data_IF_875123440697
#
_entry.id   IF_875123440697
#
_cell.length_a   1.000
_cell.length_b   1.000
_cell.length_c   1.000
_cell.angle_alpha   90.00
_cell.angle_beta   90.00
_cell.angle_gamma   90.00
#
_symmetry.space_group_name_H-M   'P 1'
#
loop_
_entity.id
_entity.type
_entity.pdbx_description
1 polymer ?
#
# COMPACT_ATOMS: atom_id res chain seq x y z
N UNK A 1 6.25 31.80 -31.64
CA UNK A 1 7.25 31.37 -30.05
C UNK A 1 6.11 32.19 -28.37
N UNK A 2 4.89 31.67 -28.23
CA UNK A 2 4.43 31.96 -26.59
C UNK A 2 5.05 31.58 -25.74
N UNK A 3 5.54 32.63 -25.01
CA UNK A 3 6.71 32.45 -24.25
C UNK A 3 5.24 31.78 -22.37
N UNK A 4 6.04 30.74 -22.48
CA UNK A 4 5.30 30.24 -21.22
C UNK A 4 6.46 30.50 -19.94
N UNK A 5 5.39 31.65 -18.86
CA UNK A 5 6.21 31.91 -17.77
C UNK A 5 6.55 30.64 -17.44
N UNK A 6 8.14 30.78 -16.79
CA UNK A 6 8.58 30.09 -15.86
C UNK A 6 7.59 29.73 -14.59
N UNK A 7 7.54 28.46 -14.44
CA UNK A 7 7.06 28.16 -13.11
C UNK A 7 7.60 28.73 -11.42
N UNK A 8 7.12 29.77 -11.01
CA UNK A 8 7.86 29.63 -9.87
C UNK A 8 8.32 29.24 -8.83
N UNK A 9 9.67 28.98 -8.09
CA UNK A 9 9.91 28.11 -8.02
C UNK A 9 9.26 27.60 -6.56
N UNK A 10 8.59 26.59 -6.55
CA UNK A 10 7.61 25.96 -4.82
C UNK A 10 8.58 26.73 -3.82
N UNK A 11 7.77 27.37 -2.91
CA UNK A 11 8.08 27.28 -1.83
C UNK A 11 9.28 26.53 -0.73
N UNK A 12 9.77 26.74 -0.33
CA UNK A 12 10.57 25.63 0.29
C UNK A 12 9.89 24.57 1.05
N UNK A 13 9.60 23.87 1.38
CA UNK A 13 8.70 22.81 2.02
C UNK A 13 9.17 23.06 3.56
N UNK A 14 8.66 23.66 4.22
CA UNK A 14 9.34 23.58 5.87
C UNK A 14 9.64 22.04 6.77
N UNK A 15 10.50 22.15 7.05
CA UNK A 15 11.44 20.93 7.57
C UNK A 15 9.76 20.27 8.57
N UNK A 16 9.16 20.83 8.84
CA UNK A 16 7.76 20.23 9.84
C UNK A 16 6.71 20.03 9.04
N UNK A 17 6.54 20.82 7.97
CA UNK A 17 5.87 19.87 7.00
C UNK A 17 5.72 18.70 6.41
N UNK A 18 7.18 18.64 6.12
CA UNK A 18 8.09 17.27 5.42
C UNK A 18 7.80 16.11 6.08
N UNK A 19 8.03 16.66 7.49
CA UNK A 19 7.80 15.13 8.62
C UNK A 19 6.43 14.37 8.61
N UNK A 20 5.53 15.66 7.96
CA UNK A 20 4.04 14.92 8.37
C UNK A 20 3.90 13.95 7.71
N UNK A 21 4.46 14.65 6.00
CA UNK A 21 4.31 13.55 4.42
C UNK A 21 5.19 12.49 5.01
N UNK A 22 6.29 12.31 5.61
CA UNK A 22 7.07 10.67 5.40
C UNK A 22 6.01 9.90 5.58
N UNK A 23 5.18 9.43 6.83
CA UNK A 23 4.42 8.38 7.44
C UNK A 23 3.37 7.93 6.42
N UNK A 24 2.51 9.20 5.59
CA UNK A 24 1.79 8.45 4.35
C UNK A 24 2.53 7.88 3.47
N UNK A 25 3.93 9.14 2.95
CA UNK A 25 4.75 8.09 1.65
C UNK A 25 5.04 6.63 2.27
N UNK A 26 5.52 6.19 3.21
CA UNK A 26 5.47 5.01 3.40
C UNK A 26 4.57 3.99 4.14
N UNK A 27 3.35 4.48 4.44
CA UNK A 27 2.16 3.79 4.84
C UNK A 27 2.15 2.54 4.18
N UNK A 28 1.69 1.17 4.40
CA UNK A 28 2.02 -0.01 4.09
C UNK A 28 3.11 -0.50 3.12
N UNK A 29 4.33 0.34 2.83
CA UNK A 29 5.08 -0.16 1.78
C UNK A 29 6.29 -1.52 2.84
N UNK A 30 6.01 -1.26 3.89
CA UNK A 30 6.67 -2.24 5.16
C UNK A 30 8.24 -1.83 5.25
N UNK A 31 9.06 -2.42 5.94
CA UNK A 31 10.29 -2.42 5.75
C UNK A 31 11.00 -1.51 4.69
N UNK A 32 11.78 -0.64 4.78
CA UNK A 32 12.46 0.00 3.89
C UNK A 32 13.90 0.31 3.97
N UNK A 33 15.19 -0.17 3.48
CA UNK A 33 15.88 0.83 3.50
C UNK A 33 16.09 2.09 3.31
N UNK A 34 16.94 2.89 4.06
CA UNK A 34 17.18 4.20 4.26
C UNK A 34 16.93 5.32 3.02
N UNK A 35 17.76 4.57 1.81
CA UNK A 35 17.68 4.82 0.30
C UNK A 35 16.49 4.78 -0.29
N UNK A 36 15.65 3.71 -0.24
CA UNK A 36 14.48 3.59 -0.82
C UNK A 36 13.06 3.88 -0.38
N UNK A 37 13.81 4.33 1.15
CA UNK A 37 12.53 5.30 1.95
C UNK A 37 12.67 6.80 1.50
N UNK A 38 13.76 6.78 1.10
CA UNK A 38 13.64 8.41 0.42
C UNK A 38 13.23 8.73 -0.27
N UNK A 39 13.71 7.56 -1.63
CA UNK A 39 13.24 7.73 -2.79
C UNK A 39 11.82 7.74 -2.98
N UNK A 40 10.66 6.61 -2.14
CA UNK A 40 9.46 6.65 -1.60
C UNK A 40 8.93 7.68 -1.38
N UNK A 41 9.18 8.56 -0.69
CA UNK A 41 9.06 9.75 -0.05
C UNK A 41 8.99 11.14 -1.18
N UNK A 42 9.91 10.82 -1.72
CA UNK A 42 10.19 12.21 -2.89
C UNK A 42 9.43 11.56 -4.15
N UNK A 43 9.09 10.43 -4.62
CA UNK A 43 7.72 10.25 -5.37
C UNK A 43 6.91 10.35 -4.77
N UNK A 44 6.45 10.35 -3.77
CA UNK A 44 5.27 10.79 -3.18
C UNK A 44 4.95 12.56 -3.36
N UNK A 45 5.97 13.25 -2.97
CA UNK A 45 6.11 13.97 -3.02
C UNK A 45 6.02 14.82 -4.23
N UNK A 46 6.41 13.87 -5.17
CA UNK A 46 6.74 14.68 -6.76
C UNK A 46 4.91 14.28 -7.53
N UNK A 47 4.62 13.25 -6.49
CA UNK A 47 3.06 12.81 -7.37
C UNK A 47 2.25 13.81 -6.73
N UNK A 48 2.27 14.19 -5.67
CA UNK A 48 1.70 15.52 -5.14
C UNK A 48 2.03 16.88 -6.01
N UNK A 49 2.84 17.11 -6.41
CA UNK A 49 2.83 18.55 -7.00
C UNK A 49 4.23 19.05 -6.22
N UNK A 50 4.40 19.00 -4.98
CA UNK A 50 4.81 19.64 -3.51
C UNK A 50 6.83 19.55 -4.22
N UNK A 51 7.02 18.80 -5.23
CA UNK A 51 8.47 18.66 -5.91
C UNK A 51 8.54 18.59 -6.92
N UNK A 52 9.37 19.65 -7.30
CA UNK A 52 9.64 19.18 -9.38
C UNK A 52 10.71 17.77 -9.34
N UNK A 53 10.27 17.41 -10.26
CA UNK A 53 11.84 16.23 -10.68
C UNK A 53 12.85 16.71 -10.93
N UNK A 54 13.89 16.31 -9.93
CA UNK A 54 15.00 16.33 -10.02
C UNK A 54 15.66 14.90 -9.29
N UNK A 55 17.32 14.82 -10.43
CA UNK A 55 17.65 13.58 -9.61
C UNK A 55 18.23 13.88 -8.28
N UNK A 56 17.31 12.39 -7.74
CA UNK A 56 17.73 12.39 -6.11
C UNK A 56 19.35 11.59 -5.96
N UNK A 57 20.43 12.97 -5.34
CA UNK A 57 21.86 12.21 -4.75
C UNK A 57 21.73 12.21 -3.74
N UNK A 58 22.24 11.02 -3.35
CA UNK A 58 22.84 11.44 -2.09
C UNK A 58 23.20 12.74 -0.69
N UNK A 59 24.25 13.33 -2.10
CA UNK A 59 24.76 14.87 -1.28
C UNK A 59 24.22 16.09 -1.72
N UNK A 60 23.01 15.53 -2.41
CA UNK A 60 21.76 16.69 -2.35
C UNK A 60 20.51 17.11 -1.73
N UNK A 61 20.42 18.51 -1.67
CA UNK A 61 19.88 19.44 -0.60
C UNK A 61 18.37 18.46 -0.65
N UNK A 62 18.05 17.98 -1.32
CA UNK A 62 16.77 17.04 -1.52
C UNK A 62 16.79 15.90 -0.57
N UNK A 63 17.61 14.87 -0.94
CA UNK A 63 17.77 14.04 -0.34
C UNK A 63 18.40 14.08 1.35
N UNK A 64 19.19 15.10 1.67
CA UNK A 64 19.65 15.19 2.69
C UNK A 64 18.58 16.24 3.93
N UNK A 65 17.77 16.64 3.53
CA UNK A 65 15.98 17.08 3.72
C UNK A 65 15.14 16.05 4.27
N UNK A 66 14.73 15.05 3.62
CA UNK A 66 14.32 13.87 3.38
C UNK A 66 15.34 12.90 4.52
N UNK A 67 16.32 12.62 4.25
CA UNK A 67 16.83 11.91 5.27
C UNK A 67 17.07 12.31 6.79
N UNK A 68 16.77 14.12 7.02
CA UNK A 68 16.38 14.25 8.37
C UNK A 68 15.02 14.34 8.57
N UNK A 69 14.13 14.68 7.92
CA UNK A 69 13.36 14.37 7.94
C UNK A 69 12.29 12.48 8.90
N UNK A 70 13.02 11.60 7.72
CA UNK A 70 12.92 10.48 8.40
C UNK A 70 13.48 10.21 9.56
N UNK A 71 14.63 10.73 10.06
CA UNK A 71 15.19 10.75 11.47
C UNK A 71 14.60 11.61 12.43
N UNK A 72 13.75 12.41 12.15
CA UNK A 72 12.83 13.02 12.65
C UNK A 72 11.67 12.27 13.20
N UNK A 73 10.79 12.11 11.83
CA UNK A 73 9.60 11.09 11.93
C UNK A 73 10.03 9.75 12.89
N UNK A 74 10.82 9.35 13.41
CA UNK A 74 11.08 8.44 13.80
C UNK A 74 11.26 8.60 15.25
N UNK A 75 11.85 10.07 15.39
CA UNK A 75 12.15 10.56 16.88
C UNK A 75 10.52 10.91 17.57
N UNK A 76 9.74 10.99 16.37
CA UNK A 76 8.26 11.27 16.87
C UNK A 76 7.41 10.31 16.76
N UNK A 77 7.36 8.70 16.57
CA UNK A 77 6.96 7.59 16.44
C UNK A 77 6.57 7.53 15.63
N UNK A 78 6.43 7.95 14.79
CA UNK A 78 5.64 7.74 13.35
C UNK A 78 6.16 7.02 12.21
N UNK A 79 7.27 6.51 12.75
CA UNK A 79 8.34 5.60 12.13
C UNK A 79 8.94 4.60 13.35
N UNK A 80 9.32 3.79 12.78
CA UNK A 80 9.85 2.76 14.10
C UNK A 80 11.08 2.14 12.59
N UNK A 81 11.92 1.23 13.24
CA UNK A 81 13.20 0.55 13.29
C UNK A 81 13.18 -0.60 12.92
N UNK A 82 12.23 -1.44 12.17
CA UNK A 82 12.54 -3.04 12.82
C UNK A 82 13.49 -4.22 12.47
N UNK A 83 14.35 -3.38 11.80
CA UNK A 83 15.73 -3.81 11.65
C UNK A 83 17.07 -2.97 11.68
N UNK A 84 18.28 -2.87 11.79
CA UNK A 84 18.98 -1.85 11.55
C UNK A 84 19.26 -2.00 9.94
N UNK A 85 19.49 -0.32 9.68
CA UNK A 85 19.49 0.05 8.27
C UNK A 85 18.20 -0.05 7.65
N UNK A 86 16.93 -0.39 8.08
CA UNK A 86 15.50 -0.22 7.60
C UNK A 86 14.45 0.98 8.35
N UNK A 87 13.74 1.83 8.07
CA UNK A 87 12.44 2.39 8.60
C UNK A 87 11.17 1.64 7.73
N UNK A 88 9.97 1.66 8.72
CA UNK A 88 8.77 1.83 8.08
C UNK A 88 7.63 2.79 8.83
N UNK A 89 6.65 3.04 8.03
CA UNK A 89 5.72 3.73 9.31
C UNK A 89 5.08 2.48 9.89
N UNK A 90 4.57 3.20 10.97
CA UNK A 90 4.54 2.75 12.53
C UNK A 90 2.98 3.40 12.59
N UNK A 91 2.13 2.08 13.22
CA UNK A 91 0.78 2.56 13.73
C UNK A 91 0.52 1.36 14.69
N UNK A 92 1.21 1.50 15.78
CA UNK A 92 1.03 0.30 16.99
C UNK A 92 -0.30 0.10 17.76
N UNK A 93 -1.51 1.16 17.54
CA UNK A 93 -2.33 0.53 18.23
C UNK A 93 -3.51 0.57 17.07
N UNK A 94 -4.44 -0.85 17.27
CA UNK A 94 -5.51 -1.25 16.55
C UNK A 94 -6.25 -0.56 16.19
N UNK A 95 -6.74 0.53 17.00
CA UNK A 95 -7.67 1.58 16.99
C UNK A 95 -7.76 2.25 16.07
N UNK A 96 -5.63 3.07 15.06
CA UNK A 96 -5.34 3.75 14.79
C UNK A 96 -5.68 3.46 12.98
N UNK A 97 -6.26 2.10 13.05
CA UNK A 97 -6.64 1.63 11.43
C UNK A 97 -7.82 1.84 11.04
N UNK A 98 -8.11 2.39 9.69
CA UNK A 98 -9.07 2.50 9.22
C UNK A 98 -9.80 1.11 8.60
N UNK A 99 -11.07 1.30 7.93
CA UNK A 99 -11.95 0.12 7.62
C UNK A 99 -10.55 -0.11 6.17
N UNK A 100 -10.09 0.65 5.72
CA UNK A 100 -9.10 0.81 4.03
C UNK A 100 -8.28 0.46 4.79
N UNK A 101 -7.64 0.22 5.65
CA UNK A 101 -6.40 -0.18 6.66
C UNK A 101 -6.32 -1.81 6.31
N UNK A 102 -7.61 -2.22 7.32
CA UNK A 102 -7.72 -3.66 7.35
C UNK A 102 -8.13 -4.43 6.44
N UNK A 103 -8.96 -3.64 5.30
CA UNK A 103 -9.07 -4.36 4.20
C UNK A 103 -7.68 -4.58 3.00
N UNK A 104 -6.85 -3.28 3.11
CA UNK A 104 -5.37 -3.51 2.49
C UNK A 104 -4.79 -4.97 2.90
N UNK A 105 -5.04 -4.54 4.34
CA UNK A 105 -4.12 -6.22 4.64
C UNK A 105 -4.38 -7.93 4.67
N UNK A 106 -5.55 -7.38 4.02
CA UNK A 106 -6.31 -8.83 3.82
C UNK A 106 -6.30 -8.63 2.52
N UNK A 107 -6.41 -8.26 1.73
CA UNK A 107 -5.83 -8.34 -0.05
C UNK A 107 -4.72 -8.21 -0.02
N UNK A 108 -3.57 -7.87 0.80
CA UNK A 108 -2.28 -8.48 1.02
C UNK A 108 -1.56 -9.45 0.51
N UNK A 109 -2.78 -10.29 2.02
CA UNK A 109 -2.34 -11.92 2.05
C UNK A 109 -3.18 -12.91 1.31
N UNK A 110 -4.35 -12.32 0.84
CA UNK A 110 -5.13 -13.24 -0.08
C UNK A 110 -4.65 -13.77 -1.72
N UNK A 111 -4.35 -14.88 -1.47
CA UNK A 111 -4.47 -15.20 -3.36
C UNK A 111 -5.61 -15.66 -4.08
N UNK A 112 -5.79 -15.52 -5.00
CA UNK A 112 -6.62 -16.45 -6.19
C UNK A 112 -7.35 -17.58 -5.57
N UNK A 113 -6.02 -18.58 -4.97
CA UNK A 113 -6.43 -19.85 -4.87
C UNK A 113 -7.05 -19.39 -3.27
N UNK A 114 -7.81 -20.71 -3.09
CA UNK A 114 -8.94 -20.72 -1.80
C UNK A 114 -8.21 -21.27 -0.44
N UNK A 115 -8.42 -20.05 0.41
CA UNK A 115 -7.20 -19.97 2.08
C UNK A 115 -8.52 -20.22 2.63
N UNK A 116 -7.79 -21.20 3.85
CA UNK A 116 -8.95 -21.34 4.72
C UNK A 116 -9.57 -19.39 5.62
N UNK A 117 -10.53 -19.18 6.25
CA UNK A 117 -10.81 -17.83 6.61
C UNK A 117 -10.14 -17.52 7.65
N UNK A 118 -10.13 -18.42 8.67
CA UNK A 118 -9.20 -17.92 9.82
C UNK A 118 -7.89 -17.81 9.51
N UNK A 119 -7.23 -18.91 9.01
CA UNK A 119 -5.84 -18.44 8.56
C UNK A 119 -5.36 -17.22 8.00
N UNK A 120 -6.33 -16.73 6.76
CA UNK A 120 -6.42 -15.44 5.88
C UNK A 120 -6.39 -13.87 7.19
N UNK A 121 -7.58 -14.81 8.42
CA UNK A 121 -7.47 -13.37 8.95
C UNK A 121 -6.08 -13.14 10.18
N UNK A 122 -5.43 -14.28 10.26
CA UNK A 122 -4.08 -14.59 11.18
C UNK A 122 -3.54 -14.00 10.22
N UNK A 123 -3.32 -14.34 9.13
CA UNK A 123 -2.18 -13.79 8.26
C UNK A 123 -2.25 -12.54 7.76
N UNK A 124 -3.73 -11.79 7.87
CA UNK A 124 -3.34 -10.23 7.56
C UNK A 124 -3.37 -9.81 8.95
N UNK A 125 -3.45 -9.94 10.11
CA UNK A 125 -3.02 -8.79 11.04
C UNK A 125 -1.34 -9.58 11.47
N UNK A 126 -0.85 -10.87 10.77
CA UNK A 126 0.75 -10.48 10.62
C UNK A 126 1.37 -9.85 10.00
N UNK A 127 0.46 -9.60 8.33
CA UNK A 127 0.99 -8.97 7.53
C UNK A 127 0.96 -7.08 8.11
N UNK A 128 0.29 -7.14 8.66
CA UNK A 128 -0.24 -5.81 9.10
C UNK A 128 1.00 -5.20 10.57
N UNK A 129 1.54 -6.24 11.08
CA UNK A 129 2.74 -5.73 12.71
C UNK A 129 3.93 -5.85 11.58
N UNK A 130 4.09 -6.72 10.70
CA UNK A 130 5.39 -6.61 9.52
C UNK A 130 5.64 -5.48 9.20
N UNK A 131 4.19 -5.32 8.36
CA UNK A 131 4.93 -3.93 7.03
C UNK A 131 4.30 -2.85 7.56
N UNK A 132 3.27 -2.46 8.63
CA UNK A 132 2.36 -1.12 9.61
C UNK A 132 2.45 -1.18 11.04
N UNK A 133 3.51 -1.86 11.91
CA UNK A 133 4.44 -2.12 13.07
C UNK A 133 2.80 -2.14 14.12
N UNK A 134 1.99 -2.94 13.52
CA UNK A 134 0.96 -3.14 14.36
C UNK A 134 0.74 -4.14 15.64
N UNK A 135 0.72 -3.31 17.30
CA UNK A 135 1.34 -4.63 18.39
C UNK A 135 -0.14 -5.08 18.85
N UNK A 136 0.78 -6.45 19.46
CA UNK A 136 -0.27 -7.34 19.59
C UNK A 136 0.52 -8.86 20.31
N UNK A 137 0.15 -9.21 20.93
CA UNK A 137 0.51 -10.23 21.43
C UNK A 137 -0.13 -11.39 21.32
N UNK A 138 -1.18 -11.43 21.37
CA UNK A 138 -2.07 -12.70 20.94
C UNK A 138 -3.11 -12.16 20.45
N UNK A 139 -3.72 -13.01 18.90
CA UNK A 139 -4.90 -12.34 18.39
C UNK A 139 -6.30 -13.19 19.21
N UNK A 140 -6.92 -12.80 19.91
CA UNK A 140 -8.06 -12.89 20.86
C UNK A 140 -9.59 -13.41 19.80
N UNK A 141 -10.11 -14.01 19.94
CA UNK A 141 -11.10 -14.27 19.09
C UNK A 141 -12.48 -13.20 18.68
N UNK A 142 -12.70 -12.63 20.36
CA UNK A 142 -13.27 -11.45 20.17
C UNK A 142 -12.70 -10.16 20.40
N UNK A 143 -11.80 -10.15 20.21
CA UNK A 143 -11.02 -8.50 20.27
C UNK A 143 -10.81 -7.71 18.83
N UNK A 144 -10.40 -6.48 19.23
CA UNK A 144 -10.94 -5.52 18.14
C UNK A 144 -10.09 -5.68 16.84
N UNK A 145 -8.94 -6.37 16.69
CA UNK A 145 -8.75 -6.65 15.45
C UNK A 145 -8.96 -7.67 14.84
N UNK A 146 -9.37 -8.61 14.66
CA UNK A 146 -10.37 -10.04 14.49
C UNK A 146 -11.78 -9.39 14.13
N UNK A 147 -12.46 -8.25 14.75
CA UNK A 147 -13.85 -7.67 14.72
C UNK A 147 -13.21 -6.69 13.40
N UNK A 148 -12.74 -6.24 13.70
CA UNK A 148 -12.29 -4.91 12.49
C UNK A 148 -11.83 -5.89 10.72
N UNK A 149 -11.01 -6.78 11.15
CA UNK A 149 -10.67 -7.75 10.13
C UNK A 149 -11.86 -8.57 9.41
N UNK A 150 -12.78 -8.78 10.42
CA UNK A 150 -14.12 -9.56 9.95
C UNK A 150 -15.18 -8.52 8.95
N UNK A 151 -14.85 -7.65 9.72
CA UNK A 151 -15.68 -6.52 9.19
C UNK A 151 -15.11 -6.05 7.99
N UNK A 152 -14.09 -5.82 7.58
CA UNK A 152 -13.50 -5.31 6.26
C UNK A 152 -13.71 -6.42 5.85
N UNK A 153 -13.70 -7.95 5.86
CA UNK A 153 -13.50 -8.90 5.11
C UNK A 153 -15.09 -8.70 4.23
N UNK A 154 -16.15 -8.40 5.27
CA UNK A 154 -17.32 -9.06 4.69
C UNK A 154 -17.53 -7.56 3.58
N UNK A 155 -16.86 -6.32 4.19
CA UNK A 155 -16.80 -5.26 3.28
C UNK A 155 -16.40 -5.61 1.67
N UNK A 156 -15.31 -6.45 1.80
CA UNK A 156 -14.21 -6.46 0.27
C UNK A 156 -15.34 -7.65 -0.30
N UNK A 157 -15.96 -8.38 0.03
CA UNK A 157 -17.02 -9.39 -0.44
C UNK A 157 -18.32 -8.79 -1.26
N UNK A 158 -18.72 -7.37 -0.31
CA UNK A 158 -19.79 -7.03 -0.92
C UNK A 158 -18.90 -5.84 -2.22
N UNK A 159 -17.78 -5.53 -2.15
CA UNK A 159 -17.65 -4.65 -3.24
C UNK A 159 -16.86 -5.82 -4.37
N UNK A 160 -16.80 -7.28 -3.92
CA UNK A 160 -16.07 -7.89 -5.11
C UNK A 160 -14.92 -8.14 -5.35
N UNK A 161 -14.13 -7.68 -4.35
CA UNK A 161 -12.98 -7.71 -4.07
C UNK A 161 -12.30 -9.29 -3.85
N UNK A 162 -13.16 -10.21 -2.85
CA UNK A 162 -12.66 -11.08 -2.39
C UNK A 162 -14.16 -11.78 -2.76
N UNK A 163 -13.74 -13.64 -2.67
CA UNK A 163 -14.82 -14.49 -3.65
C UNK A 163 -14.97 -15.23 -2.13
N UNK A 164 -16.11 -15.90 -1.80
CA UNK A 164 -16.56 -17.05 -0.98
C UNK A 164 -16.34 -18.26 -1.88
N UNK A 165 -15.84 -19.52 -1.25
CA UNK A 165 -15.52 -20.52 -1.58
C UNK A 165 -16.39 -21.73 -0.58
N UNK A 166 -17.72 -21.43 -0.52
CA UNK A 166 -18.79 -22.27 0.72
C UNK A 166 -18.28 -21.57 2.12
N UNK A 167 -18.45 -22.14 2.90
CA UNK A 167 -18.69 -21.48 4.90
C UNK A 167 -17.37 -20.54 4.77
N UNK A 168 -15.68 -21.22 4.50
CA UNK A 168 -14.77 -20.92 5.52
C UNK A 168 -13.95 -20.83 4.55
N UNK A 169 -14.01 -20.88 3.03
CA UNK A 169 -12.29 -20.73 2.27
C UNK A 169 -12.75 -19.54 1.59
N UNK A 170 -12.10 -17.96 1.38
CA UNK A 170 -12.28 -17.51 0.68
C UNK A 170 -10.55 -17.27 0.12
N UNK A 171 -10.94 -16.49 -1.13
CA UNK A 171 -9.99 -16.20 -2.29
C UNK A 171 -10.10 -14.99 -2.79
N UNK A 172 -9.04 -14.08 -3.46
CA UNK A 172 -9.19 -12.73 -4.23
C UNK A 172 -9.76 -12.87 -5.20
N UNK A 173 -10.61 -11.98 -5.89
CA UNK A 173 -10.88 -12.00 -6.95
C UNK A 173 -9.79 -11.78 -7.88
N UNK A 174 -10.23 -12.35 -8.71
CA UNK A 174 -9.61 -11.90 -10.28
C UNK A 174 -9.56 -10.78 -10.68
N UNK A 175 -8.63 -9.87 -10.79
CA UNK A 175 -8.82 -8.62 -11.01
C UNK A 175 -9.64 -8.40 -12.16
N UNK A 176 -10.73 -7.45 -12.54
CA UNK A 176 -11.70 -7.05 -13.29
C UNK A 176 -10.36 -7.24 -14.86
N UNK A 177 -10.73 -8.06 -15.90
CA UNK A 177 -10.01 -7.67 -17.03
C UNK A 177 -9.65 -6.56 -17.60
N UNK A 178 -8.33 -6.13 -17.64
CA UNK A 178 -7.93 -4.81 -18.13
C UNK A 178 -8.86 -4.63 -19.64
N UNK A 179 -9.67 -3.64 -19.95
CA UNK A 179 -10.46 -3.49 -20.92
C UNK A 179 -9.60 -3.04 -22.01
N UNK A 180 -8.68 -4.21 -23.23
CA UNK A 180 -7.78 -4.54 -23.46
C UNK A 180 -7.31 -5.69 -24.09
N UNK A 181 -7.73 -6.67 -22.99
CA UNK A 181 -7.41 -8.21 -23.44
C UNK A 181 -8.38 -8.99 -23.76
N UNK A 182 -9.40 -8.77 -24.18
CA UNK A 182 -10.29 -9.29 -25.31
C UNK A 182 -9.54 -8.78 -26.96
N UNK A 183 -8.38 -10.05 -26.56
CA UNK A 183 -7.94 -10.02 -28.49
C UNK A 183 -9.34 -10.50 -28.94
N UNK A 184 -9.49 -9.86 -30.58
CA UNK A 184 -10.17 -10.31 -31.61
C UNK A 184 -10.21 -11.40 -31.73
N UNK A 185 -9.21 -12.56 -31.75
CA UNK A 185 -8.44 -13.85 -32.24
C UNK A 185 -9.51 -14.66 -31.63
N UNK A 186 -10.53 -14.71 -30.81
CA UNK A 186 -11.66 -15.75 -30.96
C UNK A 186 -12.85 -15.91 -31.50
N UNK A 187 -13.00 -14.72 -32.34
CA UNK A 187 -13.76 -15.16 -33.45
C UNK A 187 -12.93 -15.74 -35.14
N UNK A 188 -12.52 -17.05 -34.52
CA UNK A 188 -12.29 -17.73 -35.82
C UNK A 188 -14.07 -18.19 -36.50
N UNK A 189 -13.80 -17.96 -38.00
CA UNK A 189 -14.68 -18.10 -38.15
C UNK A 189 -14.32 -19.39 -39.49
N UNK A 190 -14.99 -20.70 -38.91
CA UNK A 190 -14.91 -21.50 -40.13
C UNK A 190 -15.99 -22.55 -39.60
N UNK A 191 -17.20 -22.60 -39.76
CA UNK A 191 -17.84 -24.22 -40.48
C UNK A 191 -17.70 -23.63 -42.01
N UNK A 192 -17.77 -24.82 -42.53
CA UNK A 192 -17.62 -24.71 -44.11
C UNK A 192 -19.07 -25.03 -44.74
N UNK A 193 -19.85 -24.82 -45.39
CA UNK A 193 -20.74 -25.44 -46.32
C UNK A 193 -20.52 -25.69 -47.49
N UNK A 194 -20.01 -26.81 -48.25
CA UNK A 194 -19.71 -27.51 -49.17
C UNK A 194 -21.05 -27.71 -49.77
N UNK A 195 -21.93 -27.38 -50.84
CA UNK A 195 -22.84 -28.30 -50.87
C UNK A 195 -22.30 -29.36 -52.24
N UNK A 196 -22.96 -30.40 -52.30
CA UNK A 196 -22.72 -31.34 -53.51
C UNK A 196 -23.14 -31.31 -54.38
#
# INVERSE_FOLDING_TARGET
PTYQPRATPAAPLAAADLVDRVAPALWRRGPLDKDDAIRAVADHLRAAGQVDFQRLRSDGPLYTQLAAALDLAVKAGHLDRPRRGTVRACRPDPADYTPDDWRAALLAVLTPTPTDRDHALRAAADWARDTCGLAFERLRSDGHILTALRSALNSAIRRGEVVRHGADRLARAPAPPTEGQLSFADLSPNDRGEPR
#
